data_IF_759295795126
#
_entry.id   IF_759295795126
#
_cell.length_a   1.000
_cell.length_b   1.000
_cell.length_c   1.000
_cell.angle_alpha   90.00
_cell.angle_beta   90.00
_cell.angle_gamma   90.00
#
_symmetry.space_group_name_H-M   'P 1'
#
loop_
_entity.id
_entity.type
_entity.pdbx_description
1 polymer ?
#
# COMPACT_ATOMS: atom_id res chain seq x y z
N UNK A 1 59.48 49.22 -24.42
CA UNK A 1 58.61 48.38 -23.89
C UNK A 1 56.97 48.72 -23.59
N UNK A 2 56.67 49.28 -24.69
CA UNK A 2 55.26 50.09 -24.99
C UNK A 2 54.04 48.69 -26.20
N UNK A 3 55.11 48.42 -27.00
CA UNK A 3 54.83 48.09 -28.18
C UNK A 3 54.57 46.43 -28.95
N UNK A 4 54.70 45.58 -27.39
CA UNK A 4 54.57 44.16 -27.26
C UNK A 4 53.34 43.65 -26.53
N UNK A 5 53.16 44.29 -26.32
CA UNK A 5 51.40 44.01 -25.13
C UNK A 5 50.01 44.53 -26.19
N UNK A 6 50.16 45.69 -26.72
CA UNK A 6 49.46 46.05 -27.61
C UNK A 6 48.90 45.18 -28.62
N UNK A 7 49.52 44.41 -29.32
CA UNK A 7 49.51 43.62 -30.42
C UNK A 7 48.75 42.36 -29.99
N UNK A 8 48.71 42.01 -28.82
CA UNK A 8 48.77 40.65 -28.46
C UNK A 8 46.84 40.66 -27.84
N UNK A 9 46.26 41.80 -27.18
CA UNK A 9 45.11 42.13 -27.01
C UNK A 9 44.44 42.28 -28.33
N UNK A 10 44.71 43.01 -29.32
CA UNK A 10 43.84 42.87 -30.81
C UNK A 10 43.68 41.58 -31.45
N UNK A 11 44.57 40.76 -31.59
CA UNK A 11 44.86 39.36 -31.88
C UNK A 11 43.71 38.63 -31.00
N UNK A 12 43.55 38.38 -29.57
CA UNK A 12 42.00 37.72 -28.97
C UNK A 12 40.97 38.24 -28.71
N UNK A 13 40.47 39.38 -29.25
CA UNK A 13 38.93 40.19 -29.72
C UNK A 13 38.82 40.15 -30.93
N UNK A 14 39.46 39.75 -31.97
CA UNK A 14 39.38 39.76 -33.65
C UNK A 14 39.03 38.64 -33.88
N UNK A 15 39.29 37.15 -33.47
CA UNK A 15 39.49 36.18 -33.58
C UNK A 15 38.13 35.32 -33.83
N UNK A 16 37.70 35.37 -34.97
CA UNK A 16 36.59 34.42 -35.97
C UNK A 16 35.81 33.51 -34.61
N UNK A 17 36.74 32.53 -34.01
CA UNK A 17 37.06 31.80 -32.77
C UNK A 17 36.49 32.09 -31.26
N UNK A 18 36.58 33.32 -31.31
CA UNK A 18 36.00 33.74 -29.73
C UNK A 18 34.61 33.97 -29.85
N UNK A 19 34.38 34.76 -31.12
CA UNK A 19 32.69 34.87 -31.73
C UNK A 19 31.71 33.97 -31.67
N UNK A 20 32.85 32.84 -32.26
CA UNK A 20 31.94 31.14 -32.47
C UNK A 20 31.95 30.59 -31.04
N UNK A 21 32.78 30.92 -30.09
CA UNK A 21 33.01 30.31 -29.02
C UNK A 21 31.88 30.71 -27.97
N UNK A 22 31.36 32.15 -27.91
CA UNK A 22 30.39 32.77 -27.14
C UNK A 22 29.09 32.46 -28.00
N UNK A 23 29.06 32.34 -29.18
CA UNK A 23 27.61 31.97 -29.47
C UNK A 23 27.27 30.86 -29.64
N UNK A 24 28.67 29.90 -29.30
CA UNK A 24 28.06 28.28 -29.04
C UNK A 24 27.18 28.05 -27.69
N UNK A 25 28.45 28.91 -26.83
CA UNK A 25 27.48 28.73 -25.59
C UNK A 25 26.41 29.29 -25.13
N UNK A 26 26.20 30.60 -25.88
CA UNK A 26 24.86 31.01 -25.54
C UNK A 26 23.94 30.06 -26.10
N UNK A 27 24.05 29.61 -27.51
CA UNK A 27 23.28 28.92 -27.56
C UNK A 27 22.97 27.31 -27.22
N UNK A 28 24.12 26.93 -26.41
CA UNK A 28 23.71 25.75 -25.93
C UNK A 28 22.95 26.17 -24.30
N UNK A 29 23.17 27.65 -23.53
CA UNK A 29 22.51 27.84 -22.33
C UNK A 29 21.06 27.91 -22.80
N UNK A 30 20.95 28.69 -24.14
CA UNK A 30 19.41 29.21 -24.41
C UNK A 30 18.93 28.01 -25.11
N UNK A 31 19.53 27.20 -25.59
CA UNK A 31 18.51 25.69 -25.54
C UNK A 31 18.75 25.02 -24.38
N UNK A 32 19.05 24.65 -23.63
CA UNK A 32 18.76 24.13 -21.82
C UNK A 32 18.25 24.69 -21.47
N UNK A 33 17.83 26.44 -21.19
CA UNK A 33 16.97 27.17 -21.02
C UNK A 33 15.52 26.84 -21.75
N UNK A 34 15.21 26.71 -22.96
CA UNK A 34 14.24 26.75 -23.90
C UNK A 34 13.79 25.33 -23.07
N UNK A 35 14.88 23.88 -23.10
CA UNK A 35 14.23 22.88 -22.62
C UNK A 35 13.66 22.47 -21.41
N UNK A 36 14.44 23.93 -20.41
CA UNK A 36 13.86 23.18 -19.09
C UNK A 36 12.89 24.81 -18.29
N UNK A 37 12.42 25.45 -19.43
CA UNK A 37 11.37 26.26 -19.30
C UNK A 37 10.39 25.24 -20.03
N UNK A 38 10.19 24.63 -21.61
CA UNK A 38 9.69 23.53 -21.93
C UNK A 38 9.04 22.37 -20.77
N UNK A 39 10.20 22.14 -20.02
CA UNK A 39 9.82 20.46 -19.23
C UNK A 39 8.84 21.62 -18.59
N UNK A 40 9.49 22.74 -17.44
CA UNK A 40 8.63 23.29 -16.74
C UNK A 40 6.85 23.92 -16.85
N UNK A 41 6.60 23.99 -18.34
CA UNK A 41 5.55 24.64 -19.37
C UNK A 41 4.58 23.09 -19.17
N UNK A 42 5.31 21.77 -19.53
CA UNK A 42 4.64 20.59 -19.64
C UNK A 42 4.55 20.15 -18.10
N UNK A 43 5.16 20.84 -17.43
CA UNK A 43 5.11 20.01 -15.62
C UNK A 43 3.82 21.22 -15.31
N UNK A 44 3.08 22.57 -15.48
CA UNK A 44 2.65 22.72 -15.40
C UNK A 44 1.13 23.36 -16.19
N UNK A 45 1.28 22.04 -17.44
CA UNK A 45 -0.08 22.22 -18.14
C UNK A 45 -1.19 20.77 -17.79
N UNK A 46 -0.77 20.61 -16.01
CA UNK A 46 -1.30 19.40 -15.90
C UNK A 46 -2.45 19.90 -14.32
N UNK A 47 -3.69 19.65 -14.92
CA UNK A 47 -4.97 20.18 -14.11
C UNK A 47 -4.55 20.57 -12.53
N UNK A 48 -5.29 21.56 -12.24
CA UNK A 48 -5.42 21.65 -10.59
C UNK A 48 -7.12 21.30 -10.00
N UNK A 49 -7.07 20.51 -9.17
CA UNK A 49 -8.48 19.79 -8.65
C UNK A 49 -9.15 19.85 -7.42
N UNK A 50 -10.06 20.52 -7.25
CA UNK A 50 -10.91 19.95 -5.36
C UNK A 50 -11.27 18.78 -5.28
N UNK A 51 -11.45 18.83 -4.25
CA UNK A 51 -12.49 17.15 -4.03
C UNK A 51 -13.62 17.30 -4.62
N UNK A 52 -14.38 18.44 -4.74
CA UNK A 52 -16.14 18.45 -5.20
C UNK A 52 -15.76 17.98 -6.85
N UNK A 53 -14.63 18.04 -7.63
CA UNK A 53 -14.77 17.94 -8.36
C UNK A 53 -13.86 16.13 -8.32
N UNK A 54 -13.36 15.15 -7.62
CA UNK A 54 -12.59 14.57 -7.56
C UNK A 54 -13.99 13.33 -7.33
N UNK A 55 -14.64 13.90 -6.51
CA UNK A 55 -15.84 12.81 -6.02
C UNK A 55 -17.20 12.79 -6.83
N UNK A 56 -16.93 13.50 -7.90
CA UNK A 56 -17.78 12.75 -9.17
C UNK A 56 -17.27 11.73 -9.67
N UNK A 57 -16.31 11.34 -9.64
CA UNK A 57 -14.95 9.91 -10.58
C UNK A 57 -15.75 9.27 -9.52
N UNK A 58 -16.49 8.73 -9.17
CA UNK A 58 -16.56 7.31 -8.76
C UNK A 58 -17.23 6.28 -9.11
N UNK A 59 -17.38 6.48 -10.46
CA UNK A 59 -18.42 4.93 -11.29
C UNK A 59 -17.59 3.95 -11.50
N UNK A 60 -17.66 3.21 -12.58
CA UNK A 60 -17.15 1.80 -12.90
C UNK A 60 -16.64 2.34 -14.35
N UNK A 61 -16.72 3.42 -14.93
CA UNK A 61 -15.90 3.55 -16.15
C UNK A 61 -15.44 4.92 -15.64
N UNK A 62 -15.31 5.72 -14.92
CA UNK A 62 -14.96 6.93 -14.65
C UNK A 62 -14.40 6.66 -13.20
N UNK A 63 -12.96 6.77 -12.45
CA UNK A 63 -12.68 6.66 -11.50
C UNK A 63 -11.43 7.30 -11.03
N UNK A 64 -11.62 8.58 -10.49
CA UNK A 64 -10.27 8.82 -9.64
C UNK A 64 -9.58 8.35 -8.46
N UNK A 65 -8.33 8.64 -8.26
CA UNK A 65 -7.92 8.50 -6.82
C UNK A 65 -6.69 9.49 -7.01
N UNK A 66 -6.56 9.86 -5.17
CA UNK A 66 -5.51 10.95 -4.59
C UNK A 66 -4.38 10.37 -4.08
N UNK A 67 -3.41 10.03 -4.60
CA UNK A 67 -2.05 9.77 -4.08
C UNK A 67 -1.16 10.61 -4.19
N UNK A 68 -0.89 10.92 -2.35
CA UNK A 68 0.30 11.90 -2.37
C UNK A 68 -0.07 13.75 -3.15
N UNK A 69 -1.60 14.12 -2.81
CA UNK A 69 -2.27 14.54 -3.18
C UNK A 69 -1.75 14.73 -4.96
N UNK A 70 -1.42 14.00 -5.30
CA UNK A 70 -1.81 13.87 -6.72
C UNK A 70 -3.03 12.70 -7.66
N UNK A 71 -3.62 13.21 -8.29
CA UNK A 71 -4.96 12.63 -8.61
C UNK A 71 -4.50 12.19 -9.91
N UNK A 72 -5.48 11.04 -9.82
CA UNK A 72 -5.02 10.29 -11.02
C UNK A 72 -6.09 9.24 -11.61
N UNK A 73 -6.40 9.12 -13.21
CA UNK A 73 -7.51 8.98 -13.64
C UNK A 73 -6.89 6.86 -14.15
N UNK A 74 -8.15 6.72 -13.21
CA UNK A 74 -7.43 4.90 -12.54
C UNK A 74 -8.45 4.08 -13.78
N UNK A 75 -9.42 4.63 -14.45
CA UNK A 75 -10.57 4.07 -14.94
C UNK A 75 -9.98 2.93 -16.12
N UNK A 76 -8.80 3.14 -16.95
CA UNK A 76 -8.31 2.16 -17.88
C UNK A 76 -7.24 1.07 -17.23
N UNK A 77 -6.56 2.07 -16.15
CA UNK A 77 -5.95 0.94 -15.36
C UNK A 77 -6.69 -0.22 -14.31
N UNK A 78 -7.90 -0.18 -13.65
CA UNK A 78 -8.37 -0.70 -12.74
C UNK A 78 -7.82 -2.43 -13.39
N UNK A 79 -8.45 -2.88 -14.76
CA UNK A 79 -8.36 -4.04 -14.95
C UNK A 79 -7.17 -4.66 -14.89
N UNK A 80 -6.03 -3.93 -14.96
CA UNK A 80 -4.49 -4.93 -15.40
C UNK A 80 -4.08 -4.47 -13.61
N UNK A 81 -4.80 -4.01 -12.64
CA UNK A 81 -4.01 -3.85 -11.20
C UNK A 81 -4.22 -4.83 -10.87
N UNK A 82 -2.78 -5.60 -10.41
CA UNK A 82 -2.43 -6.83 -9.56
C UNK A 82 -3.73 -6.95 -8.39
N UNK A 83 -3.86 -6.43 -7.43
CA UNK A 83 -4.68 -6.64 -6.82
C UNK A 83 -6.29 -6.43 -6.90
N UNK A 84 -6.65 -6.59 -8.35
CA UNK A 84 -7.85 -6.66 -8.57
C UNK A 84 -8.94 -5.23 -8.94
N UNK A 85 -9.64 -5.14 -9.49
CA UNK A 85 -10.25 -3.54 -9.88
C UNK A 85 -11.31 -3.70 -8.59
N UNK A 86 -11.56 -4.30 -7.84
CA UNK A 86 -12.61 -4.37 -6.34
C UNK A 86 -12.02 -3.25 -5.62
N UNK A 87 -10.88 -3.47 -5.40
CA UNK A 87 -9.86 -2.92 -4.42
C UNK A 87 -9.67 -0.72 -4.48
N UNK A 88 -9.70 -0.81 -5.98
CA UNK A 88 -9.50 0.07 -6.50
C UNK A 88 -10.51 1.24 -5.97
N UNK A 89 -11.65 0.35 -6.55
CA UNK A 89 -13.39 0.82 -6.36
C UNK A 89 -13.89 1.12 -5.07
N UNK A 90 -12.91 0.12 -4.08
CA UNK A 90 -13.27 1.04 -3.00
C UNK A 90 -12.94 2.63 -2.41
N UNK A 91 -12.03 2.83 -3.11
CA UNK A 91 -10.88 4.36 -3.17
C UNK A 91 -11.19 4.99 -4.09
N UNK A 92 -12.55 4.80 -5.47
CA UNK A 92 -12.62 6.02 -6.16
C UNK A 92 -13.47 7.06 -5.14
N UNK A 93 -12.78 7.94 -5.65
CA UNK A 93 -12.94 9.62 -5.75
C UNK A 93 -12.59 10.00 -3.84
N UNK A 94 -11.66 8.85 -3.48
CA UNK A 94 -11.13 9.39 -2.50
C UNK A 94 -9.33 9.59 -2.19
N UNK A 95 -9.13 9.74 -1.08
CA UNK A 95 -7.62 9.44 -0.70
C UNK A 95 -7.13 8.23 -0.24
N UNK A 96 -6.67 7.73 -1.59
CA UNK A 96 -5.99 6.57 -1.52
C UNK A 96 -4.55 6.10 -0.78
N UNK A 97 -3.46 7.28 -0.41
CA UNK A 97 -2.42 7.21 -0.15
C UNK A 97 -2.26 6.39 1.00
N UNK A 98 -2.58 6.38 2.28
CA UNK A 98 -2.11 5.13 3.30
C UNK A 98 -2.73 3.68 2.47
N UNK A 99 -3.55 3.21 2.15
CA UNK A 99 -3.79 2.13 1.29
C UNK A 99 -2.51 1.77 0.67
N UNK A 100 -2.42 2.85 -0.45
CA UNK A 100 -1.16 2.74 -1.07
C UNK A 100 0.46 2.57 -1.27
N UNK A 101 0.71 3.08 0.50
CA UNK A 101 1.56 2.56 1.23
C UNK A 101 1.34 1.52 1.89
N UNK A 102 0.71 1.31 2.82
CA UNK A 102 0.59 -0.14 3.19
C UNK A 102 0.74 -1.36 1.95
N UNK A 103 -0.04 -1.37 1.42
CA UNK A 103 0.11 -2.66 0.21
C UNK A 103 1.31 -2.64 -0.55
N UNK A 104 1.49 -1.82 -1.19
CA UNK A 104 3.06 -1.78 -1.87
C UNK A 104 4.28 -1.88 -1.34
N UNK A 105 4.77 -2.96 -0.88
CA UNK A 105 5.89 -2.90 -0.42
C UNK A 105 7.19 -2.38 -1.35
N UNK A 106 7.07 -2.31 -2.39
CA UNK A 106 8.05 -1.66 -3.47
C UNK A 106 7.46 -0.40 -3.79
N UNK A 107 7.28 0.37 -3.19
CA UNK A 107 6.28 2.01 -3.63
C UNK A 107 7.46 2.79 -5.26
N UNK A 108 8.25 2.71 -5.06
CA UNK A 108 9.19 3.03 -6.59
C UNK A 108 8.63 2.15 -7.82
N UNK A 109 8.71 1.04 -7.29
CA UNK A 109 7.98 0.15 -8.78
C UNK A 109 6.33 0.62 -8.95
N UNK A 110 5.80 0.49 -7.50
CA UNK A 110 4.14 0.71 -8.34
C UNK A 110 4.68 2.24 -8.85
N UNK A 111 4.63 3.53 -8.04
CA UNK A 111 4.21 4.73 -8.52
C UNK A 111 4.60 4.94 -9.88
N UNK A 112 6.06 3.90 -10.38
CA UNK A 112 6.23 4.02 -12.47
C UNK A 112 4.81 3.36 -13.34
N UNK A 113 3.81 2.72 -12.72
CA UNK A 113 2.75 2.53 -13.25
C UNK A 113 1.64 3.69 -13.20
N UNK A 114 1.66 4.44 -12.08
CA UNK A 114 1.27 5.73 -11.80
C UNK A 114 1.01 6.84 -12.49
N UNK A 115 2.39 7.23 -12.56
CA UNK A 115 3.18 7.54 -13.73
C UNK A 115 2.16 8.10 -15.57
N UNK A 116 1.64 7.44 -16.30
CA UNK A 116 0.55 6.94 -17.37
C UNK A 116 -0.69 7.76 -16.73
N UNK A 117 -1.00 7.55 -15.31
CA UNK A 117 -2.74 7.93 -15.33
C UNK A 117 -2.72 9.23 -14.73
N UNK A 118 -1.47 9.85 -14.38
CA UNK A 118 -1.77 11.23 -13.31
C UNK A 118 -1.95 12.34 -14.24
N UNK A 119 -3.52 12.98 -13.53
CA UNK A 119 -3.84 13.96 -14.29
C UNK A 119 -3.55 15.55 -14.15
N UNK A 120 -3.32 15.48 -12.95
CA UNK A 120 -2.90 17.25 -12.35
C UNK A 120 -3.00 16.53 -10.45
N UNK A 121 -2.57 17.95 -9.95
CA UNK A 121 -2.63 17.83 -8.50
C UNK A 121 -3.74 18.29 -7.85
N UNK A 122 -3.91 18.23 -6.40
CA UNK A 122 -5.11 18.43 -5.57
C UNK A 122 -4.67 19.33 -5.14
N UNK A 123 -5.36 20.56 -5.33
CA UNK A 123 -5.80 21.52 -4.43
C UNK A 123 -6.08 21.64 -2.84
N UNK A 124 -4.69 21.35 -2.40
CA UNK A 124 -4.71 22.10 -0.69
C UNK A 124 -5.23 23.19 -0.20
N UNK A 125 -5.02 24.28 -0.75
CA UNK A 125 -5.70 25.53 -0.21
C UNK A 125 -7.08 25.78 -0.60
N UNK A 126 -7.56 25.29 -1.72
CA UNK A 126 -9.08 25.05 -1.70
C UNK A 126 -9.73 25.60 -0.62
N UNK A 127 -10.07 27.22 -0.18
CA UNK A 127 -11.32 27.25 0.88
C UNK A 127 -12.39 26.39 1.48
N UNK A 128 -12.75 25.88 0.41
CA UNK A 128 -14.00 24.78 0.56
C UNK A 128 -13.88 23.64 1.03
N UNK A 129 -12.60 23.35 0.93
CA UNK A 129 -11.72 21.89 1.22
C UNK A 129 -11.23 22.02 2.19
N UNK A 130 -10.83 22.82 2.95
CA UNK A 130 -9.95 23.35 4.16
C UNK A 130 -10.06 22.37 5.40
N UNK A 131 -10.90 21.82 5.83
CA UNK A 131 -11.48 21.21 6.50
C UNK A 131 -11.39 19.50 6.51
N UNK A 132 -11.77 19.08 4.85
CA UNK A 132 -11.53 17.75 4.78
C UNK A 132 -9.87 17.49 4.77
N UNK A 133 -9.27 18.66 3.82
CA UNK A 133 -7.21 18.94 3.85
C UNK A 133 -6.89 18.42 5.31
N UNK A 134 -7.66 19.28 6.04
CA UNK A 134 -6.94 19.34 7.73
C UNK A 134 -6.84 17.47 8.15
N UNK A 135 -8.36 16.93 7.83
CA UNK A 135 -8.54 15.79 8.60
C UNK A 135 -7.81 14.94 7.89
N UNK A 136 -7.54 14.97 6.27
CA UNK A 136 -6.48 13.62 5.57
C UNK A 136 -5.13 13.80 6.59
N UNK A 137 -4.72 15.41 6.89
CA UNK A 137 -3.25 15.74 6.91
C UNK A 137 -3.05 15.07 8.13
N UNK A 138 -3.57 15.29 9.30
CA UNK A 138 -4.18 15.04 11.08
C UNK A 138 -4.29 13.10 10.41
N UNK A 139 -4.98 12.78 9.66
CA UNK A 139 -4.82 11.18 9.84
C UNK A 139 -3.83 10.80 9.36
N UNK A 140 -2.70 11.01 8.48
CA UNK A 140 -1.66 10.62 7.90
C UNK A 140 -0.39 11.19 8.55
N UNK A 141 -0.35 12.01 9.73
CA UNK A 141 0.27 12.49 10.86
C UNK A 141 0.05 11.67 11.53
N UNK A 142 -1.30 10.98 11.96
CA UNK A 142 -1.23 10.00 13.53
C UNK A 142 -1.08 8.28 12.96
N UNK A 143 -1.08 8.45 11.52
CA UNK A 143 -0.59 6.85 11.05
C UNK A 143 0.41 6.72 11.04
N UNK A 144 1.31 7.91 10.52
CA UNK A 144 2.61 8.07 10.25
C UNK A 144 3.78 7.75 11.99
N UNK A 145 2.73 9.13 12.60
CA UNK A 145 3.22 8.90 14.44
C UNK A 145 3.33 6.99 15.09
N UNK A 146 2.23 6.60 14.51
CA UNK A 146 2.25 4.93 15.28
C UNK A 146 3.02 4.34 14.48
N UNK A 147 3.06 4.74 12.52
CA UNK A 147 4.00 3.31 12.35
C UNK A 147 5.34 3.75 12.95
N UNK A 148 5.86 5.15 13.65
CA UNK A 148 7.56 5.45 13.81
C UNK A 148 7.95 4.61 15.21
N UNK A 149 6.19 4.43 15.97
CA UNK A 149 6.77 3.91 17.43
C UNK A 149 6.87 2.73 17.35
N UNK A 150 6.12 2.16 16.38
CA UNK A 150 6.25 0.64 16.09
C UNK A 150 7.34 0.15 15.44
N UNK A 151 8.18 0.94 15.11
CA UNK A 151 9.36 0.35 14.00
C UNK A 151 10.26 0.86 15.11
N UNK A 152 10.68 1.89 15.86
CA UNK A 152 11.18 2.38 17.11
C UNK A 152 10.78 0.56 18.36
N UNK A 153 9.59 0.26 18.58
CA UNK A 153 9.64 -0.71 19.08
C UNK A 153 10.03 -2.22 19.05
N UNK A 154 10.31 -2.34 17.82
CA UNK A 154 10.71 -3.73 16.63
C UNK A 154 9.47 -4.63 16.68
N UNK A 155 8.35 -4.17 16.97
CA UNK A 155 7.01 -5.06 16.91
C UNK A 155 6.77 -5.22 15.43
N UNK A 156 6.82 -4.80 14.66
CA UNK A 156 7.57 -5.26 12.64
C UNK A 156 8.57 -6.78 12.78
N UNK A 157 9.40 -6.88 13.52
CA UNK A 157 10.21 -7.83 13.75
C UNK A 157 9.94 -9.01 14.73
N UNK A 158 9.02 -10.08 13.61
CA UNK A 158 8.59 -11.96 14.07
C UNK A 158 9.97 -12.67 14.36
N UNK A 159 8.99 -13.13 15.81
CA UNK A 159 10.16 -13.91 16.75
C UNK A 159 9.84 -15.23 16.17
N UNK A 160 11.42 -15.58 15.50
CA UNK A 160 11.62 -17.06 14.30
C UNK A 160 11.34 -18.14 15.50
N UNK A 161 11.54 -17.89 17.07
CA UNK A 161 11.39 -18.67 18.37
C UNK A 161 9.89 -19.36 18.18
N UNK A 162 8.97 -18.18 18.54
CA UNK A 162 8.35 -18.27 18.82
C UNK A 162 7.09 -19.20 17.38
N UNK A 163 6.90 -18.27 16.84
CA UNK A 163 6.78 -18.68 15.04
C UNK A 163 7.29 -20.37 14.61
N UNK A 164 8.21 -20.79 14.74
CA UNK A 164 8.84 -21.70 15.09
C UNK A 164 8.09 -23.12 16.19
N UNK A 165 8.22 -22.71 17.35
CA UNK A 165 7.41 -23.15 18.23
C UNK A 165 5.59 -23.68 18.00
N UNK A 166 5.05 -22.25 17.70
CA UNK A 166 4.08 -22.58 16.60
C UNK A 166 3.54 -23.56 15.77
N UNK A 167 4.45 -23.27 14.53
CA UNK A 167 4.64 -24.63 13.36
C UNK A 167 4.76 -25.95 14.10
N UNK A 168 5.73 -26.15 14.87
CA UNK A 168 5.98 -27.58 15.62
C UNK A 168 4.60 -27.85 16.40
N UNK A 169 4.14 -26.60 16.84
CA UNK A 169 3.16 -27.73 17.54
C UNK A 169 1.78 -27.59 16.77
N UNK A 170 1.80 -27.13 16.16
CA UNK A 170 0.52 -27.66 14.85
C UNK A 170 0.38 -29.29 14.44
N UNK A 171 1.76 -29.19 13.77
CA UNK A 171 2.50 -30.85 13.78
C UNK A 171 2.16 -31.87 14.36
N UNK A 172 2.91 -31.10 15.64
CA UNK A 172 2.97 -32.35 16.83
C UNK A 172 1.23 -32.47 17.08
N UNK A 173 0.75 -32.11 17.37
CA UNK A 173 -0.76 -32.29 17.65
C UNK A 173 -2.10 -32.97 16.58
N UNK A 174 -1.53 -32.31 15.62
CA UNK A 174 -2.13 -33.65 13.87
C UNK A 174 -1.67 -34.78 14.24
N UNK A 175 -0.24 -34.81 14.23
CA UNK A 175 0.17 -36.08 14.71
C UNK A 175 -0.31 -36.57 15.59
N UNK A 176 -0.28 -36.25 16.79
CA UNK A 176 -0.99 -37.04 18.22
C UNK A 176 -2.24 -37.35 17.45
N UNK A 177 -3.27 -36.38 17.32
CA UNK A 177 -4.45 -36.99 16.91
C UNK A 177 -4.68 -38.22 15.96
N UNK A 178 -3.67 -38.38 14.98
CA UNK A 178 -3.74 -39.18 14.05
C UNK A 178 -3.56 -40.20 14.54
N UNK A 179 -2.51 -40.30 15.27
CA UNK A 179 -1.62 -41.42 15.65
C UNK A 179 -2.89 -41.91 17.12
N UNK A 180 -3.41 -41.29 18.03
CA UNK A 180 -4.46 -41.86 18.69
C UNK A 180 -5.35 -42.73 18.18
N UNK A 181 -6.32 -42.11 16.73
CA UNK A 181 -6.97 -42.80 15.99
C UNK A 181 -6.35 -44.37 15.33
N UNK A 182 -5.17 -44.01 14.78
CA UNK A 182 -4.61 -45.34 14.07
C UNK A 182 -4.03 -46.23 14.64
N UNK A 183 -2.95 -46.41 16.12
CA UNK A 183 -2.95 -47.26 17.08
C UNK A 183 -4.01 -47.96 17.77
N UNK A 184 -4.80 -46.92 18.90
CA UNK A 184 -5.64 -47.41 19.69
C UNK A 184 -6.79 -48.18 19.25
N UNK A 185 -7.64 -49.10 20.05
CA UNK A 185 -8.96 -48.89 19.80
C UNK A 185 -10.13 -47.64 20.05
N UNK A 186 -10.69 -47.87 19.32
CA UNK A 186 -12.03 -46.82 18.97
C UNK A 186 -12.95 -46.31 20.19
N UNK A 187 -12.48 -45.92 20.89
CA UNK A 187 -13.34 -44.99 22.32
C UNK A 187 -14.27 -44.49 22.03
N UNK A 188 -15.28 -43.63 22.36
CA UNK A 188 -15.65 -42.48 22.62
C UNK A 188 -14.90 -41.44 23.12
N UNK A 189 -13.99 -41.27 24.39
CA UNK A 189 -13.06 -40.51 24.97
C UNK A 189 -12.07 -40.28 24.17
N UNK A 190 -11.25 -40.97 23.29
CA UNK A 190 -10.39 -40.96 22.77
C UNK A 190 -10.81 -40.72 21.06
N UNK A 191 -12.20 -40.69 20.67
CA UNK A 191 -13.01 -39.52 19.61
C UNK A 191 -12.41 -38.40 20.11
N UNK A 192 -13.20 -38.16 21.52
CA UNK A 192 -13.36 -36.73 21.92
C UNK A 192 -11.83 -36.00 21.92
N UNK A 193 -10.91 -37.02 22.57
CA UNK A 193 -9.88 -36.24 22.69
C UNK A 193 -9.10 -35.52 21.27
N UNK A 194 -9.15 -36.49 19.94
CA UNK A 194 -8.40 -36.44 19.36
C UNK A 194 -9.48 -35.25 18.44
N UNK A 195 -10.55 -34.84 18.76
CA UNK A 195 -11.50 -33.69 18.18
C UNK A 195 -10.89 -32.80 18.89
N UNK A 196 -10.59 -32.80 20.39
CA UNK A 196 -10.21 -31.79 21.54
C UNK A 196 -8.72 -31.30 20.41
N UNK A 197 -7.84 -32.04 20.34
CA UNK A 197 -6.01 -31.82 19.71
C UNK A 197 -6.12 -30.97 18.21
N UNK A 198 -7.21 -31.99 17.59
CA UNK A 198 -7.14 -31.48 16.06
C UNK A 198 -7.78 -29.99 16.47
N UNK A 199 -9.21 -29.31 16.77
CA UNK A 199 -9.78 -28.23 16.82
C UNK A 199 -8.12 -27.15 17.68
N UNK A 200 -7.96 -27.28 18.28
CA UNK A 200 -6.75 -26.30 19.13
C UNK A 200 -5.89 -26.08 17.88
N UNK A 201 -5.21 -27.37 17.31
CA UNK A 201 -4.34 -27.38 16.06
C UNK A 201 -5.07 -26.25 15.10
N UNK A 202 -6.42 -26.42 14.41
CA UNK A 202 -6.50 -25.81 13.07
C UNK A 202 -7.65 -24.31 14.05
N UNK A 203 -7.29 -24.46 15.03
CA UNK A 203 -7.48 -22.55 15.53
C UNK A 203 -5.95 -22.05 15.61
N UNK A 204 -4.83 -22.50 15.76
CA UNK A 204 -3.64 -22.15 15.80
C UNK A 204 -2.92 -22.25 14.31
N UNK A 205 -3.52 -23.09 13.56
CA UNK A 205 -2.99 -22.72 11.93
C UNK A 205 -4.00 -21.94 11.29
N UNK A 206 -4.48 -21.64 11.85
CA UNK A 206 -5.73 -21.03 11.18
C UNK A 206 -4.92 -18.99 11.30
N UNK A 207 -4.84 -19.01 12.47
CA UNK A 207 -3.95 -18.01 12.74
C UNK A 207 -2.42 -17.41 12.14
N UNK A 208 -1.87 -18.63 11.84
CA UNK A 208 -0.56 -18.81 11.89
C UNK A 208 -0.37 -18.43 10.13
N UNK A 209 -1.26 -19.38 9.53
CA UNK A 209 -1.54 -19.00 7.81
C UNK A 209 -1.59 -17.72 7.91
N UNK A 210 -2.71 -17.15 8.51
CA UNK A 210 -3.19 -15.54 8.37
C UNK A 210 -1.72 -14.80 8.02
N UNK A 211 -1.02 -14.95 9.66
CA UNK A 211 0.14 -14.15 9.73
C UNK A 211 1.43 -14.70 8.64
N UNK A 212 1.49 -15.46 7.99
CA UNK A 212 2.35 -16.07 6.91
C UNK A 212 1.57 -15.51 5.64
N UNK A 213 0.31 -15.45 5.28
CA UNK A 213 -0.53 -14.85 4.23
C UNK A 213 -0.02 -13.18 3.80
N UNK A 214 0.25 -12.34 5.28
CA UNK A 214 0.33 -11.40 5.37
C UNK A 214 1.88 -11.00 5.45
N UNK A 215 2.33 -12.13 5.21
CA UNK A 215 4.04 -11.72 5.67
C UNK A 215 4.70 -11.22 6.40
N UNK A 216 3.91 -11.47 7.69
CA UNK A 216 4.80 -10.83 8.78
C UNK A 216 5.32 -12.14 9.36
N UNK A 217 5.60 -13.00 9.63
CA UNK A 217 6.85 -14.16 10.07
C UNK A 217 7.99 -13.99 10.21
N UNK A 218 8.40 -14.36 8.39
CA UNK A 218 9.57 -14.10 7.79
C UNK A 218 10.27 -12.44 7.07
N UNK A 219 11.40 -12.17 6.87
CA UNK A 219 11.68 -11.59 6.23
C UNK A 219 11.31 -11.23 4.94
N UNK A 220 11.71 -12.31 4.57
CA UNK A 220 11.66 -13.21 3.45
C UNK A 220 10.43 -13.46 2.87
N UNK A 221 9.82 -12.65 1.74
CA UNK A 221 8.51 -12.93 0.91
C UNK A 221 8.24 -14.40 0.09
N UNK A 222 9.29 -15.43 -0.34
CA UNK A 222 9.49 -16.10 -0.57
C UNK A 222 9.21 -17.42 0.35
N UNK A 223 9.54 -17.27 1.76
CA UNK A 223 9.82 -17.88 2.88
C UNK A 223 8.65 -17.84 3.13
N UNK A 224 7.69 -16.97 3.62
CA UNK A 224 6.29 -16.90 3.54
C UNK A 224 5.53 -17.38 2.85
N UNK A 225 5.37 -17.36 1.80
CA UNK A 225 4.24 -17.96 1.10
C UNK A 225 4.87 -19.54 0.55
N UNK A 226 6.29 -20.25 0.96
CA UNK A 226 6.31 -21.63 1.00
C UNK A 226 5.73 -22.17 2.41
N UNK A 227 5.94 -21.28 3.72
CA UNK A 227 4.98 -21.69 4.85
C UNK A 227 3.71 -21.72 4.92
N UNK A 228 3.07 -20.33 4.43
CA UNK A 228 1.78 -20.71 3.70
C UNK A 228 0.99 -21.45 2.79
N UNK A 229 1.66 -21.70 2.45
CA UNK A 229 1.52 -22.88 1.32
C UNK A 229 1.54 -24.34 1.71
N UNK A 230 2.50 -24.77 3.05
CA UNK A 230 2.41 -26.07 3.87
C UNK A 230 1.48 -25.94 4.86
N UNK A 231 1.25 -24.69 5.40
CA UNK A 231 0.42 -24.37 6.88
C UNK A 231 -1.14 -25.08 5.63
N UNK A 232 -1.61 -23.47 4.71
CA UNK A 232 -3.11 -24.03 4.39
C UNK A 232 -3.14 -24.72 3.79
N UNK A 233 -2.32 -25.42 2.53
CA UNK A 233 -2.11 -26.32 1.91
C UNK A 233 -2.89 -27.51 2.26
N UNK A 234 -1.48 -28.13 3.47
CA UNK A 234 -1.55 -29.51 3.71
C UNK A 234 -3.10 -29.31 5.37
N UNK A 235 -2.80 -28.47 6.71
CA UNK A 235 -3.69 -28.92 7.53
C UNK A 235 -5.25 -28.24 7.04
N UNK A 236 -5.30 -27.51 6.18
CA UNK A 236 -6.54 -27.23 5.75
C UNK A 236 -7.26 -27.14 4.34
N UNK A 237 -6.14 -27.90 3.29
CA UNK A 237 -6.79 -27.91 1.95
C UNK A 237 -6.87 -26.98 1.56
N UNK A 238 -6.63 -25.55 1.23
CA UNK A 238 -7.20 -24.38 1.01
C UNK A 238 -6.46 -23.89 -0.07
N UNK A 239 -6.41 -23.05 -1.49
CA UNK A 239 -5.24 -22.35 -2.15
C UNK A 239 -4.93 -21.20 -1.21
N UNK A 240 -3.58 -20.95 -0.52
CA UNK A 240 -2.97 -19.63 -0.67
C UNK A 240 -3.36 -18.45 -1.44
N UNK A 241 -3.22 -19.11 -3.02
CA UNK A 241 -3.37 -17.49 -3.86
C UNK A 241 -4.93 -17.24 -3.28
N UNK A 242 -6.58 -18.16 -3.79
CA UNK A 242 -7.47 -17.50 -3.47
C UNK A 242 -7.75 -17.02 -1.92
N UNK A 243 -6.58 -17.48 -1.02
CA UNK A 243 -6.82 -16.49 -0.11
C UNK A 243 -6.42 -15.28 0.61
N UNK A 244 -5.33 -15.13 -0.24
CA UNK A 244 -4.77 -14.15 -0.68
C UNK A 244 -5.60 -12.71 -0.95
N UNK A 245 -6.04 -13.25 -2.20
CA UNK A 245 -7.15 -12.23 -3.56
C UNK A 245 -7.81 -11.75 -2.38
N UNK A 246 -8.85 -12.90 -1.72
CA UNK A 246 -9.97 -12.74 -0.83
C UNK A 246 -9.56 -11.63 0.42
N UNK A 247 -9.00 -12.21 0.97
CA UNK A 247 -7.97 -11.67 1.94
C UNK A 247 -7.64 -9.84 2.06
N UNK A 248 -6.89 -9.64 0.74
CA UNK A 248 -6.22 -8.55 0.56
C UNK A 248 -7.86 -7.73 0.29
N UNK A 249 -8.63 -8.43 -0.35
CA UNK A 249 -9.75 -7.47 -0.47
C UNK A 249 -10.55 -6.87 0.64
N UNK A 250 -10.61 -8.10 1.76
CA UNK A 250 -11.19 -7.52 2.96
C UNK A 250 -10.37 -6.65 3.60
N UNK A 251 -8.93 -6.29 3.61
CA UNK A 251 -8.15 -5.34 4.49
C UNK A 251 -7.71 -4.62 3.76
N UNK A 252 -8.38 -4.19 2.38
CA UNK A 252 -8.46 -3.01 1.53
C UNK A 252 -9.37 -2.10 2.20
N UNK A 253 -10.45 -2.27 2.69
CA UNK A 253 -10.95 -0.96 3.60
C UNK A 253 -11.70 -1.83 4.70
N UNK A 254 -11.42 -1.73 5.89
CA UNK A 254 -11.80 -2.91 6.90
C UNK A 254 -12.77 -1.87 7.72
N UNK A 255 -13.92 -2.08 8.37
CA UNK A 255 -15.03 -1.87 8.99
C UNK A 255 -15.70 -0.77 8.23
N UNK A 256 -15.78 -0.79 6.83
CA UNK A 256 -17.21 0.00 5.70
C UNK A 256 -18.11 -1.21 5.68
N UNK A 257 -19.21 -0.84 6.43
CA UNK A 257 -20.40 -2.36 6.06
C UNK A 257 -20.71 -2.35 4.40
N UNK A 258 -20.55 -1.35 3.50
CA UNK A 258 -20.46 -1.23 2.36
C UNK A 258 -19.60 -1.90 1.23
N UNK A 259 -18.64 -2.36 2.03
CA UNK A 259 -17.37 -2.58 1.09
C UNK A 259 -16.98 -3.80 1.37
N UNK A 260 -17.15 -4.51 3.04
CA UNK A 260 -16.99 -5.69 3.55
C UNK A 260 -17.46 -6.87 2.60
N UNK A 261 -16.77 -7.67 2.06
CA UNK A 261 -16.91 -8.96 1.23
C UNK A 261 -18.05 -9.62 2.43
N UNK A 262 -19.08 -10.59 1.81
CA UNK A 262 -20.11 -10.81 2.34
C UNK A 262 -19.49 -12.31 3.45
N UNK A 263 -18.17 -12.04 4.12
CA UNK A 263 -18.46 -12.87 4.79
C UNK A 263 -19.58 -12.50 5.82
N UNK A 264 -20.50 -13.18 5.88
CA UNK A 264 -21.74 -12.95 7.16
C UNK A 264 -21.61 -13.38 8.51
N UNK A 265 -20.07 -12.69 8.47
CA UNK A 265 -19.00 -13.29 9.95
C UNK A 265 -19.26 -11.73 10.59
N UNK A 266 -20.06 -11.94 11.47
CA UNK A 266 -20.33 -11.52 12.99
C UNK A 266 -20.03 -10.36 13.06
N UNK A 267 -21.10 -9.68 13.72
CA UNK A 267 -21.42 -8.33 14.37
C UNK A 267 -21.00 -8.16 15.61
N UNK A 268 -19.63 -8.88 16.29
CA UNK A 268 -19.91 -9.00 17.31
C UNK A 268 -18.00 -8.19 18.10
N UNK A 269 -17.74 -7.90 16.84
CA UNK A 269 -15.58 -7.02 16.84
C UNK A 269 -16.40 -5.83 17.58
N UNK A 270 -17.39 -5.55 18.17
CA UNK A 270 -17.57 -3.98 18.88
C UNK A 270 -16.97 -4.03 20.38
N UNK A 271 -16.21 -4.76 20.83
CA UNK A 271 -16.21 -4.35 22.47
C UNK A 271 -14.32 -4.56 22.06
N UNK A 272 -13.92 -3.70 22.25
CA UNK A 272 -12.39 -3.14 22.98
C UNK A 272 -12.60 -1.62 23.18
N UNK A 273 -12.69 -1.27 24.30
CA UNK A 273 -13.13 -0.45 25.15
C UNK A 273 -11.79 0.41 25.27
N UNK A 274 -10.11 0.61 25.05
CA UNK A 274 -8.98 1.17 25.06
C UNK A 274 -8.79 1.97 23.88
N UNK A 275 -8.27 3.26 24.27
CA UNK A 275 -7.38 4.27 23.64
C UNK A 275 -7.59 4.48 22.34
N UNK A 276 -8.29 5.65 22.06
CA UNK A 276 -8.04 6.71 20.87
C UNK A 276 -7.18 6.59 19.87
N UNK A 277 -7.53 5.69 18.51
CA UNK A 277 -6.81 6.12 17.76
C UNK A 277 -8.17 6.54 16.77
N UNK A 278 -8.55 7.60 16.43
CA UNK A 278 -9.42 8.35 15.50
C UNK A 278 -9.43 7.67 14.34
N UNK A 279 -10.46 7.37 14.32
CA UNK A 279 -11.40 6.55 12.95
C UNK A 279 -11.81 7.91 12.23
N UNK A 280 -11.12 8.86 11.43
CA UNK A 280 -11.04 9.77 10.44
C UNK A 280 -12.44 9.45 9.43
N UNK A 281 -13.39 8.17 9.68
CA UNK A 281 -14.77 8.42 9.47
C UNK A 281 -15.86 8.47 10.26
N UNK A 282 -15.50 9.09 11.18
CA UNK A 282 -16.81 9.66 12.37
C UNK A 282 -17.03 10.83 12.19
N UNK A 283 -17.54 11.47 10.84
CA UNK A 283 -18.27 12.64 10.96
C UNK A 283 -19.59 12.38 9.40
N UNK A 284 -20.31 12.01 10.23
CA UNK A 284 -21.82 11.59 10.53
C UNK A 284 -22.67 11.09 11.41
N UNK A 285 -22.83 11.34 12.40
CA UNK A 285 -23.90 10.80 13.22
C UNK A 285 -25.75 10.93 12.47
N UNK A 286 -26.28 9.84 12.29
CA UNK A 286 -27.24 9.76 12.86
C UNK A 286 -28.31 8.89 11.92
N UNK A 287 -29.24 8.10 13.30
CA UNK A 287 -30.08 7.26 12.84
C UNK A 287 -29.72 6.01 12.59
N UNK A 288 -30.57 4.31 12.74
CA UNK A 288 -31.39 4.25 14.10
C UNK A 288 -31.21 2.92 14.28
N UNK A 289 -30.99 2.21 15.30
CA UNK A 289 -31.08 0.53 15.29
C UNK A 289 -30.50 -0.28 14.63
#
# INVERSE_FOLDING_TARGET
MKNFRDNWTNYLNNSLSVYLYKNIVYCTFRVVSILFSGFRELQMAKGLFNWGEVKKHQSLKDRWIVIDNKVYDVSSWQNKHPGGRKVIGHYAGQDATGAFIAFHKNRQYAEKFLSAYYIGDLDQDCPEDKDMNSKIREYHEDLEGIRKILLQQRLFDGSKIFFGTMILQVFVLELLAYLNLAYFETSWWRIMLSIILYSISQGQASWLQHDLGHLSVFRSTRTNHIFHEIILGLTKGASCHWWNHMHSQHHAKPNVLTFTVPLYVVKIYYLSSVNHVASSQQMNKRLMI
#
